data_IF_779428354479
#
_entry.id   IF_779428354479
#
_cell.length_a   1.000
_cell.length_b   1.000
_cell.length_c   1.000
_cell.angle_alpha   90.00
_cell.angle_beta   90.00
_cell.angle_gamma   90.00
#
_symmetry.space_group_name_H-M   'P 1'
#
loop_
_entity.id
_entity.type
_entity.pdbx_description
1 polymer ?
#
# COMPACT_ATOMS: atom_id res chain seq x y z
N UNK A 1 -14.47 11.75 -67.58
CA UNK A 1 -13.07 11.74 -67.57
C UNK A 1 -12.52 11.39 -66.28
N UNK A 2 -11.55 10.71 -66.77
CA UNK A 2 -10.48 10.12 -65.51
C UNK A 2 -11.33 10.34 -64.27
N UNK A 3 -11.46 9.42 -63.25
CA UNK A 3 -10.49 8.10 -62.70
C UNK A 3 -9.78 8.81 -61.38
N UNK A 4 -9.92 7.94 -60.35
CA UNK A 4 -8.70 8.10 -59.25
C UNK A 4 -9.41 6.63 -57.84
N UNK A 5 -9.75 5.98 -58.16
CA UNK A 5 -9.79 4.98 -56.97
C UNK A 5 -8.10 4.62 -57.05
N UNK A 6 -8.47 4.44 -55.33
CA UNK A 6 -7.18 3.61 -55.05
C UNK A 6 -7.72 3.06 -53.38
N UNK A 7 -7.21 1.40 -53.47
CA UNK A 7 -7.48 0.73 -52.68
C UNK A 7 -6.39 0.66 -52.17
N UNK A 8 -6.71 -0.16 -50.29
CA UNK A 8 -6.22 -1.16 -49.69
C UNK A 8 -4.81 -1.31 -49.30
N UNK A 9 -4.23 -1.30 -48.76
CA UNK A 9 -2.76 -2.25 -48.41
C UNK A 9 -2.64 -2.56 -47.04
N UNK A 10 -3.02 -4.05 -46.50
CA UNK A 10 -3.05 -4.84 -45.22
C UNK A 10 -1.58 -4.88 -45.25
N UNK A 11 -1.18 -4.22 -44.33
CA UNK A 11 0.38 -4.94 -43.62
C UNK A 11 0.29 -6.24 -42.48
N UNK A 12 0.33 -7.07 -43.26
CA UNK A 12 0.58 -8.26 -42.13
C UNK A 12 1.96 -8.92 -41.69
N UNK A 13 2.03 -8.23 -39.94
CA UNK A 13 3.09 -8.26 -39.31
C UNK A 13 3.31 -10.25 -38.82
N UNK A 14 4.22 -11.00 -39.80
CA UNK A 14 4.60 -11.83 -39.99
C UNK A 14 5.67 -12.04 -38.29
N UNK A 15 4.86 -12.53 -37.48
CA UNK A 15 5.78 -13.42 -36.72
C UNK A 15 6.50 -14.45 -36.96
N UNK A 16 8.35 -13.74 -37.25
CA UNK A 16 9.15 -15.23 -37.14
C UNK A 16 9.44 -16.08 -35.85
N UNK A 17 8.92 -17.24 -35.88
CA UNK A 17 9.56 -17.79 -34.68
C UNK A 17 11.01 -18.94 -35.59
N UNK A 18 12.41 -18.87 -35.10
CA UNK A 18 13.68 -19.91 -35.51
C UNK A 18 13.33 -20.63 -34.24
N UNK A 19 13.08 -21.80 -34.43
CA UNK A 19 13.51 -23.29 -33.54
C UNK A 19 14.59 -23.50 -34.21
N UNK A 20 15.43 -24.59 -33.75
CA UNK A 20 16.22 -25.90 -33.82
C UNK A 20 17.53 -25.37 -33.94
N UNK A 21 18.45 -26.19 -32.83
CA UNK A 21 19.82 -26.26 -33.56
C UNK A 21 20.29 -26.87 -31.75
N UNK A 22 20.15 -28.42 -31.72
CA UNK A 22 21.26 -29.09 -30.58
C UNK A 22 22.22 -29.38 -31.56
N UNK A 23 23.30 -29.74 -30.88
CA UNK A 23 24.26 -30.87 -31.08
C UNK A 23 24.51 -31.38 -29.90
N UNK A 24 24.71 -33.10 -29.55
CA UNK A 24 25.25 -33.94 -29.03
C UNK A 24 26.57 -33.84 -29.66
N UNK A 25 27.31 -34.27 -28.02
CA UNK A 25 28.63 -35.22 -28.52
C UNK A 25 29.22 -34.73 -27.34
N UNK A 26 29.73 -35.67 -26.15
CA UNK A 26 30.47 -36.73 -25.89
C UNK A 26 31.92 -36.41 -25.76
N UNK A 27 32.14 -36.12 -24.48
CA UNK A 27 33.53 -37.03 -24.32
C UNK A 27 34.03 -36.23 -22.58
N UNK A 28 34.21 -36.55 -21.26
CA UNK A 28 34.56 -38.06 -21.19
C UNK A 28 35.54 -37.78 -19.56
N UNK A 29 35.48 -38.30 -18.63
CA UNK A 29 36.71 -38.46 -17.22
C UNK A 29 35.35 -37.36 -16.31
N UNK A 30 35.15 -37.72 -15.15
CA UNK A 30 35.15 -39.26 -14.56
C UNK A 30 35.74 -38.69 -13.45
N UNK A 31 34.96 -38.63 -12.28
CA UNK A 31 35.61 -38.16 -10.20
C UNK A 31 34.54 -38.24 -9.55
N UNK A 32 34.95 -39.87 -8.75
CA UNK A 32 34.46 -39.87 -7.63
C UNK A 32 33.11 -39.40 -6.82
N UNK A 33 31.65 -40.96 -6.96
CA UNK A 33 30.80 -40.74 -6.21
C UNK A 33 31.08 -40.48 -4.42
N UNK A 34 31.31 -39.27 -3.96
CA UNK A 34 31.18 -39.53 -2.46
C UNK A 34 29.87 -38.88 -2.36
N UNK A 35 29.18 -40.48 -1.99
CA UNK A 35 27.14 -40.47 -1.41
C UNK A 35 27.50 -39.84 0.03
N UNK A 36 27.07 -38.42 0.10
CA UNK A 36 26.86 -37.38 1.68
C UNK A 36 25.23 -38.32 1.27
N UNK A 37 25.47 -38.58 2.35
CA UNK A 37 24.15 -38.71 3.33
C UNK A 37 23.22 -37.85 2.94
N UNK A 38 22.14 -37.26 2.21
CA UNK A 38 20.75 -36.08 2.37
C UNK A 38 21.07 -35.42 4.13
N UNK A 39 21.56 -34.95 4.43
CA UNK A 39 21.12 -34.13 5.96
C UNK A 39 19.32 -34.56 5.53
N UNK A 40 18.30 -34.96 6.44
CA UNK A 40 17.03 -34.67 6.44
C UNK A 40 16.49 -34.00 7.19
N UNK A 41 16.39 -32.89 6.87
CA UNK A 41 16.13 -31.81 7.43
C UNK A 41 14.63 -31.97 8.49
N UNK A 42 14.69 -32.17 9.57
CA UNK A 42 12.96 -32.53 10.36
C UNK A 42 11.95 -32.01 9.94
N UNK A 43 11.17 -32.12 8.80
CA UNK A 43 10.12 -31.28 8.74
C UNK A 43 9.45 -30.62 10.02
N UNK A 44 9.33 -29.42 10.25
CA UNK A 44 9.22 -28.55 11.38
C UNK A 44 7.75 -29.16 11.15
N UNK A 45 7.55 -29.89 12.84
CA UNK A 45 6.49 -30.13 13.62
C UNK A 45 5.16 -29.43 13.29
N UNK A 46 4.64 -30.18 12.83
CA UNK A 46 2.95 -29.27 12.33
C UNK A 46 2.48 -28.55 13.36
N UNK A 47 2.73 -27.31 13.09
CA UNK A 47 2.61 -26.07 14.07
C UNK A 47 0.97 -26.06 14.33
N UNK A 48 0.18 -26.61 15.73
CA UNK A 48 -0.94 -26.90 15.84
C UNK A 48 -1.47 -25.11 15.44
N UNK A 49 -2.35 -25.30 14.45
CA UNK A 49 -2.84 -24.02 14.18
C UNK A 49 -3.91 -23.57 15.34
N UNK A 50 -3.31 -22.60 15.79
CA UNK A 50 -3.69 -21.42 16.88
C UNK A 50 -5.19 -21.25 16.46
N UNK A 51 -6.38 -21.84 16.85
CA UNK A 51 -8.01 -21.70 16.93
C UNK A 51 -7.97 -20.30 16.47
N UNK A 52 -8.23 -19.54 15.44
CA UNK A 52 -8.53 -18.53 15.11
C UNK A 52 -9.41 -17.53 16.22
N UNK A 53 -8.87 -16.40 16.75
CA UNK A 53 -9.36 -15.88 18.10
C UNK A 53 -10.56 -15.71 17.41
N UNK A 54 -11.70 -15.77 18.99
CA UNK A 54 -12.88 -16.04 18.70
C UNK A 54 -13.07 -14.12 18.61
N UNK A 55 -13.56 -13.55 17.43
CA UNK A 55 -14.03 -11.84 17.29
C UNK A 55 -15.45 -11.91 18.31
N UNK A 56 -15.20 -11.58 19.40
CA UNK A 56 -15.87 -11.40 20.43
C UNK A 56 -15.72 -9.83 20.88
N UNK A 57 -17.21 -9.69 20.50
CA UNK A 57 -17.82 -7.76 20.75
C UNK A 57 -17.31 -7.11 22.20
N UNK A 58 -16.96 -6.77 22.39
CA UNK A 58 -16.51 -5.79 23.58
C UNK A 58 -17.07 -4.17 24.39
N UNK A 59 -17.89 -4.24 25.34
CA UNK A 59 -18.88 -3.39 25.69
C UNK A 59 -17.67 -2.42 26.58
N UNK A 60 -17.77 -1.09 26.86
CA UNK A 60 -16.78 -0.36 27.79
C UNK A 60 -17.29 1.34 27.83
N UNK A 61 -17.26 2.02 29.38
CA UNK A 61 -17.49 2.94 28.97
C UNK A 61 -15.75 3.65 29.31
N UNK A 62 -15.24 4.68 28.09
CA UNK A 62 -14.11 5.62 28.10
C UNK A 62 -14.60 7.22 27.83
N UNK A 63 -13.62 7.83 28.67
CA UNK A 63 -13.77 9.04 28.60
C UNK A 63 -13.08 9.89 27.30
N UNK A 64 -13.65 10.71 27.05
CA UNK A 64 -12.78 11.33 25.78
C UNK A 64 -11.72 12.15 25.65
N UNK A 65 -10.46 12.04 25.70
CA UNK A 65 -9.28 12.79 26.55
C UNK A 65 -8.82 13.36 25.17
N UNK A 66 -8.00 14.52 25.08
CA UNK A 66 -7.03 15.10 23.96
C UNK A 66 -5.76 14.88 24.35
N UNK A 67 -5.58 14.22 23.00
CA UNK A 67 -4.37 14.68 22.90
C UNK A 67 -3.30 15.37 22.72
N UNK A 68 -2.10 15.49 23.66
CA UNK A 68 -1.15 16.79 24.00
C UNK A 68 -0.60 16.79 22.74
N UNK A 69 -1.16 17.03 21.64
CA UNK A 69 -0.58 17.68 20.07
C UNK A 69 -1.07 18.78 19.69
N UNK A 70 0.02 19.26 18.77
CA UNK A 70 -0.55 20.84 18.13
C UNK A 70 -1.96 20.56 17.05
N UNK A 71 -2.36 18.93 17.12
CA UNK A 71 -3.73 18.80 16.85
C UNK A 71 -4.79 18.71 17.95
N UNK A 72 -5.34 19.13 17.59
CA UNK A 72 -6.65 19.17 18.77
C UNK A 72 -7.63 17.81 18.65
N UNK A 73 -6.56 16.46 18.77
CA UNK A 73 -7.64 15.37 18.39
C UNK A 73 -8.14 14.98 19.45
N UNK A 74 -9.17 14.30 19.57
CA UNK A 74 -9.88 13.70 21.12
C UNK A 74 -9.52 11.96 20.53
N UNK A 75 -9.67 11.72 21.55
CA UNK A 75 -9.39 9.96 21.54
C UNK A 75 -9.64 9.00 22.57
N UNK A 76 -10.33 7.96 22.79
CA UNK A 76 -10.33 6.83 23.60
C UNK A 76 -9.13 5.76 23.94
N UNK A 77 -8.66 5.37 25.27
CA UNK A 77 -7.97 4.47 25.63
C UNK A 77 -8.72 3.40 25.41
N UNK A 78 -8.35 2.05 24.74
CA UNK A 78 -8.83 0.84 25.06
C UNK A 78 -8.95 0.84 26.31
N UNK A 79 -9.37 0.18 27.27
CA UNK A 79 -9.59 -0.34 28.56
C UNK A 79 -9.21 -1.48 28.62
N UNK A 80 -8.73 -2.77 27.37
CA UNK A 80 -8.64 -3.99 27.43
C UNK A 80 -7.13 -4.12 26.51
N UNK A 81 -6.44 -5.24 26.73
CA UNK A 81 -5.15 -5.89 25.83
C UNK A 81 -6.16 -6.33 24.21
N UNK A 82 -6.27 -5.38 23.31
CA UNK A 82 -6.28 -6.15 22.03
C UNK A 82 -5.79 -7.27 21.20
N UNK A 83 -4.69 -7.24 21.69
CA UNK A 83 -3.60 -8.29 21.31
C UNK A 83 -4.07 -9.27 22.01
N UNK A 84 -4.26 -9.49 22.77
CA UNK A 84 -4.94 -10.99 23.67
C UNK A 84 -6.07 -11.28 23.36
N UNK A 85 -6.86 -10.05 23.56
CA UNK A 85 -8.48 -10.18 23.23
C UNK A 85 -9.06 -10.66 21.89
N UNK A 86 -8.36 -10.11 20.49
CA UNK A 86 -8.51 -10.48 18.63
C UNK A 86 -7.44 -10.40 18.33
N UNK A 87 -6.36 -11.07 18.88
CA UNK A 87 -5.16 -11.37 18.45
C UNK A 87 -4.50 -10.65 17.32
N UNK A 88 -4.43 -9.29 17.50
CA UNK A 88 -4.05 -8.21 16.45
C UNK A 88 -3.29 -7.50 16.64
N UNK A 89 -1.97 -7.52 16.56
CA UNK A 89 -0.64 -6.44 17.43
C UNK A 89 -0.47 -4.90 17.18
N UNK A 90 -1.08 -5.17 15.73
CA UNK A 90 -0.85 -3.64 14.82
C UNK A 90 -2.27 -3.52 15.21
N UNK A 91 -2.69 -2.27 14.22
CA UNK A 91 -3.59 -1.01 13.72
C UNK A 91 -4.43 -2.56 13.59
N UNK A 92 -6.08 -1.98 14.52
CA UNK A 92 -7.28 -3.15 14.27
C UNK A 92 -8.35 -2.16 13.58
N UNK A 93 -8.63 -3.04 12.56
CA UNK A 93 -10.46 -2.24 11.82
C UNK A 93 -10.78 -3.08 12.73
N UNK A 94 -12.61 -2.35 13.15
CA UNK A 94 -13.40 -2.07 14.10
C UNK A 94 -14.18 -1.45 13.64
N UNK A 95 -16.25 -2.01 14.08
CA UNK A 95 -16.98 -1.57 13.79
C UNK A 95 -17.57 -1.64 14.98
N UNK A 96 -18.80 -0.69 15.39
CA UNK A 96 -19.17 -0.87 16.52
C UNK A 96 -19.80 0.37 16.94
N UNK A 97 -20.32 0.98 17.73
CA UNK A 97 -20.98 2.22 18.47
C UNK A 97 -20.32 3.14 19.55
N UNK A 98 -20.99 4.23 19.37
CA UNK A 98 -20.52 5.24 20.41
C UNK A 98 -21.84 5.76 20.69
N UNK A 99 -22.62 5.40 22.43
CA UNK A 99 -24.07 5.58 22.53
C UNK A 99 -24.85 5.55 21.60
N UNK A 100 -24.55 4.36 20.84
CA UNK A 100 -26.28 3.68 20.17
C UNK A 100 -25.54 4.65 18.44
N UNK A 101 -24.77 5.73 18.86
CA UNK A 101 -24.30 5.70 16.83
C UNK A 101 -23.31 4.80 16.77
N UNK A 102 -23.95 3.87 15.30
CA UNK A 102 -23.27 3.72 14.73
C UNK A 102 -22.20 3.91 13.83
N UNK A 103 -20.85 3.19 13.80
CA UNK A 103 -19.35 3.65 13.31
C UNK A 103 -18.31 2.49 12.76
N UNK A 104 -17.30 2.81 12.06
CA UNK A 104 -16.25 2.12 11.79
C UNK A 104 -14.96 2.69 12.00
N UNK A 105 -14.46 2.34 12.37
CA UNK A 105 -12.70 2.66 12.40
C UNK A 105 -11.81 2.19 12.40
N UNK A 106 -10.56 2.46 12.86
CA UNK A 106 -9.08 1.70 12.95
C UNK A 106 -8.83 2.25 14.65
N UNK A 107 -8.78 1.34 15.17
CA UNK A 107 -7.71 1.34 16.73
C UNK A 107 -6.16 1.01 16.11
N UNK A 108 -5.54 2.56 16.63
CA UNK A 108 -4.39 2.54 16.49
C UNK A 108 -3.65 1.78 17.67
N UNK A 109 -2.16 1.26 17.53
CA UNK A 109 -1.39 1.01 17.47
C UNK A 109 -0.13 2.50 18.61
N UNK A 110 -0.15 1.76 19.99
CA UNK A 110 0.76 3.01 20.54
C UNK A 110 1.94 2.13 20.43
N UNK A 111 3.45 3.37 20.67
CA UNK A 111 4.55 2.22 20.71
C UNK A 111 4.70 2.22 22.23
N UNK A 112 3.88 2.57 23.49
CA UNK A 112 3.66 1.55 24.24
C UNK A 112 3.00 0.92 24.53
N UNK A 113 2.46 -0.08 23.65
CA UNK A 113 2.15 -1.24 23.64
C UNK A 113 0.17 -1.23 23.93
N UNK A 114 -0.32 -0.06 24.06
CA UNK A 114 -1.82 0.07 24.39
C UNK A 114 -2.40 0.66 23.08
N UNK A 115 -3.85 0.27 22.44
CA UNK A 115 -4.32 0.85 21.36
C UNK A 115 -5.85 2.12 21.86
N UNK A 116 -5.15 3.11 21.04
CA UNK A 116 -6.39 3.87 20.93
C UNK A 116 -7.35 3.78 19.44
N UNK A 117 -8.98 4.55 20.33
CA UNK A 117 -9.74 4.96 19.17
C UNK A 117 -9.70 6.67 18.76
N UNK A 118 -9.12 6.97 17.69
CA UNK A 118 -9.23 8.67 17.54
C UNK A 118 -11.22 8.98 17.35
N UNK A 119 -11.47 9.71 18.19
CA UNK A 119 -13.01 9.84 18.10
C UNK A 119 -12.98 11.39 17.41
N UNK A 120 -13.49 11.35 15.68
CA UNK A 120 -13.74 12.11 14.84
C UNK A 120 -14.93 13.03 15.44
N UNK A 121 -14.87 14.31 14.90
CA UNK A 121 -16.13 15.47 15.06
C UNK A 121 -17.38 14.89 14.87
N UNK A 122 -17.41 13.80 13.52
CA UNK A 122 -18.91 13.44 13.26
C UNK A 122 -19.25 12.12 14.14
N UNK A 123 -17.79 11.68 15.26
CA UNK A 123 -18.57 10.48 15.96
C UNK A 123 -18.80 11.02 17.55
N UNK A 124 -18.40 12.11 17.60
CA UNK A 124 -18.52 13.39 18.50
C UNK A 124 -20.34 13.50 18.51
N UNK A 125 -19.90 14.24 17.55
CA UNK A 125 -21.54 14.78 17.13
C UNK A 125 -22.75 13.46 17.12
N UNK A 126 -22.52 12.42 16.17
CA UNK A 126 -23.14 11.40 16.69
C UNK A 126 -23.25 10.60 17.63
N UNK A 127 -22.72 10.31 18.44
CA UNK A 127 -22.65 9.78 19.91
C UNK A 127 -23.05 11.02 20.45
N UNK A 128 -23.23 11.94 20.80
CA UNK A 128 -23.49 13.37 21.43
C UNK A 128 -22.46 13.08 22.75
N UNK A 129 -20.87 13.08 22.41
CA UNK A 129 -20.22 12.63 23.30
C UNK A 129 -19.17 14.15 23.01
N UNK A 130 -19.05 14.82 24.42
CA UNK A 130 -17.86 15.80 24.46
C UNK A 130 -16.76 15.23 25.13
N UNK A 131 -15.72 16.71 24.66
CA UNK A 131 -14.22 16.10 25.45
C UNK A 131 -14.48 16.49 27.07
N UNK A 132 -13.97 15.18 27.48
CA UNK A 132 -14.06 15.27 28.79
C UNK A 132 -15.39 14.39 29.38
N UNK A 133 -16.21 13.72 28.49
CA UNK A 133 -17.33 13.16 29.12
C UNK A 133 -17.26 11.84 28.82
N UNK A 134 -17.69 11.23 29.16
CA UNK A 134 -17.87 9.30 28.95
C UNK A 134 -18.69 9.02 28.06
N UNK A 135 -18.36 8.26 27.24
CA UNK A 135 -19.21 7.16 26.30
C UNK A 135 -19.03 6.06 26.80
N UNK A 136 -20.09 5.41 26.64
CA UNK A 136 -20.21 3.84 26.08
C UNK A 136 -20.10 3.49 24.33
N UNK A 137 -19.04 2.83 24.36
CA UNK A 137 -18.84 2.06 23.34
C UNK A 137 -18.83 0.43 23.22
N UNK A 138 -19.48 0.06 22.15
CA UNK A 138 -19.57 -1.34 21.81
C UNK A 138 -18.08 -1.29 20.44
N UNK A 139 -17.59 -2.44 20.14
CA UNK A 139 -16.26 -2.44 19.41
C UNK A 139 -16.45 -4.17 19.03
N UNK A 140 -16.10 -4.30 17.94
CA UNK A 140 -15.98 -5.41 17.27
C UNK A 140 -15.06 -5.70 16.01
N UNK A 141 -14.05 -6.65 15.71
CA UNK A 141 -13.17 -6.36 14.69
C UNK A 141 -13.82 -6.49 13.39
N UNK A 142 -13.71 -5.45 12.44
CA UNK A 142 -14.55 -5.59 11.38
C UNK A 142 -13.78 -5.98 10.12
N UNK A 143 -13.87 -7.67 9.82
CA UNK A 143 -13.68 -8.24 9.11
C UNK A 143 -14.11 -8.38 7.29
N UNK A 144 -15.38 -7.59 7.23
CA UNK A 144 -15.49 -7.47 6.44
C UNK A 144 -14.86 -6.59 5.54
N UNK A 145 -14.95 -7.65 3.92
CA UNK A 145 -13.92 -6.79 2.79
C UNK A 145 -14.48 -5.99 2.53
N UNK A 146 -13.94 -4.99 2.28
CA UNK A 146 -14.50 -3.65 1.84
C UNK A 146 -13.95 -3.25 0.46
N UNK A 147 -14.72 -3.08 -0.39
CA UNK A 147 -14.43 -3.07 -2.17
C UNK A 147 -14.68 -1.75 -2.41
N UNK A 148 -13.45 -0.97 -3.39
CA UNK A 148 -13.88 0.39 -3.80
C UNK A 148 -15.01 -0.16 -5.03
N UNK A 149 -16.05 0.76 -4.97
CA UNK A 149 -17.35 0.76 -5.76
C UNK A 149 -16.89 2.10 -7.14
N UNK A 150 -16.41 1.27 -8.03
CA UNK A 150 -15.90 1.74 -9.13
C UNK A 150 -16.71 2.50 -9.96
N UNK A 151 -16.94 3.76 -10.20
CA UNK A 151 -18.18 4.82 -10.97
C UNK A 151 -17.94 4.16 -12.66
N UNK A 152 -19.40 4.06 -13.03
CA UNK A 152 -19.30 3.51 -14.70
C UNK A 152 -18.74 4.52 -15.16
N UNK A 153 -18.82 5.92 -15.14
CA UNK A 153 -17.18 6.48 -15.88
C UNK A 153 -16.05 6.08 -15.61
N UNK A 154 -15.77 5.73 -14.75
CA UNK A 154 -14.63 5.06 -14.53
C UNK A 154 -14.13 3.80 -15.08
N UNK A 155 -15.15 3.12 -15.29
CA UNK A 155 -14.67 1.22 -15.58
C UNK A 155 -15.02 1.39 -16.89
N UNK A 156 -15.12 2.92 -17.96
CA UNK A 156 -15.23 2.79 -19.46
C UNK A 156 -13.85 2.78 -19.26
N UNK A 157 -12.95 3.98 -19.06
CA UNK A 157 -11.65 4.40 -19.02
C UNK A 157 -11.48 2.72 -18.91
N UNK A 158 -11.05 2.45 -17.66
CA UNK A 158 -10.46 1.33 -17.42
C UNK A 158 -10.51 -0.41 -17.69
N UNK A 159 -11.76 -0.21 -19.07
CA UNK A 159 -12.08 -1.58 -19.85
C UNK A 159 -11.64 -1.10 -21.19
N UNK A 160 -10.65 0.30 -21.49
CA UNK A 160 -10.23 0.46 -22.87
C UNK A 160 -8.83 -0.18 -22.69
N UNK A 161 -8.30 -0.01 -21.57
CA UNK A 161 -6.92 -0.52 -21.76
C UNK A 161 -6.48 -1.77 -20.18
N UNK A 162 -6.53 -3.08 -20.90
CA UNK A 162 -6.29 -4.27 -19.74
C UNK A 162 -5.43 -4.35 -18.77
N UNK A 163 -3.99 -4.20 -19.74
CA UNK A 163 -3.08 -3.22 -18.45
C UNK A 163 -3.20 -2.42 -17.71
N UNK A 164 -4.24 -1.38 -18.06
CA UNK A 164 -4.07 -0.10 -16.84
C UNK A 164 -4.90 -0.85 -15.69
N UNK A 165 -6.28 -1.48 -16.07
CA UNK A 165 -7.00 -1.92 -15.34
C UNK A 165 -6.39 -3.19 -14.45
N UNK A 166 -5.28 -4.28 -14.59
CA UNK A 166 -4.68 -4.94 -13.68
C UNK A 166 -3.87 -3.95 -12.75
N UNK A 167 -2.85 -3.04 -13.42
CA UNK A 167 -1.82 -1.97 -12.61
C UNK A 167 -3.04 -1.22 -11.46
N UNK A 168 -4.34 -0.58 -11.85
CA UNK A 168 -5.31 -0.16 -10.95
C UNK A 168 -5.79 -0.67 -10.03
N UNK A 169 -6.23 -2.79 -10.28
CA UNK A 169 -6.56 -3.16 -9.09
C UNK A 169 -5.51 -4.00 -8.30
N UNK A 170 -4.08 -3.31 -8.56
CA UNK A 170 -2.74 -3.57 -7.54
C UNK A 170 -2.53 -2.95 -6.60
N UNK A 171 -3.61 -1.05 -6.60
CA UNK A 171 -3.67 -0.20 -6.15
C UNK A 171 -4.24 -0.23 -4.74
N UNK A 172 -3.30 0.02 -3.54
CA UNK A 172 -4.01 -0.64 -2.45
C UNK A 172 -5.76 0.33 -1.97
N UNK A 173 -6.72 -0.38 -1.65
CA UNK A 173 -7.82 -0.38 -1.21
C UNK A 173 -7.89 1.37 -0.76
N UNK A 174 -7.51 1.63 -0.18
CA UNK A 174 -7.71 3.50 0.46
C UNK A 174 -7.59 4.25 -0.83
N UNK A 175 -6.38 4.37 -1.84
CA UNK A 175 -6.54 4.51 -3.12
C UNK A 175 -7.11 4.79 -4.12
N UNK A 176 -7.36 3.69 -4.24
CA UNK A 176 -8.99 2.58 -5.09
C UNK A 176 -10.27 3.84 -4.43
N UNK A 177 -10.46 3.31 -3.57
CA UNK A 177 -11.50 4.16 -2.43
C UNK A 177 -11.21 5.83 -2.74
N UNK A 178 -10.37 6.15 -2.51
CA UNK A 178 -10.15 7.97 -2.75
C UNK A 178 -10.29 8.38 -4.09
N UNK A 179 -9.64 7.86 -5.01
CA UNK A 179 -9.98 7.87 -6.08
C UNK A 179 -11.60 7.78 -6.81
N UNK A 180 -12.30 7.11 -6.47
CA UNK A 180 -13.58 6.47 -7.14
C UNK A 180 -14.22 7.95 -5.97
N UNK A 181 -14.42 7.93 -4.91
CA UNK A 181 -15.25 9.20 -4.24
C UNK A 181 -14.64 10.52 -4.66
N UNK A 182 -13.31 10.83 -5.20
CA UNK A 182 -13.20 11.87 -5.82
C UNK A 182 -14.00 12.45 -6.92
N UNK A 183 -14.15 11.38 -7.46
CA UNK A 183 -14.74 11.54 -8.94
C UNK A 183 -15.87 11.19 -8.96
N UNK A 184 -16.98 10.54 -8.30
CA UNK A 184 -18.23 11.10 -7.58
C UNK A 184 -18.60 12.30 -6.98
N UNK A 185 -17.60 12.94 -6.19
CA UNK A 185 -17.90 14.23 -5.41
C UNK A 185 -18.52 15.62 -5.98
N UNK A 186 -18.38 15.21 -7.36
CA UNK A 186 -18.63 16.08 -8.71
C UNK A 186 -20.76 15.14 -8.68
N UNK A 187 -21.38 16.61 -9.03
CA UNK A 187 -22.50 16.34 -9.30
C UNK A 187 -23.37 16.10 -10.83
N UNK A 188 -22.50 16.92 -11.58
CA UNK A 188 -22.69 16.82 -12.77
C UNK A 188 -22.24 14.98 -13.25
N UNK A 189 -23.09 14.69 -14.51
CA UNK A 189 -22.18 13.89 -15.17
C UNK A 189 -21.23 13.75 -15.64
N UNK A 190 -21.26 15.13 -16.64
CA UNK A 190 -19.93 15.67 -17.64
C UNK A 190 -18.82 16.05 -16.78
N UNK A 191 -18.72 16.21 -15.76
CA UNK A 191 -17.57 16.35 -14.63
C UNK A 191 -17.42 15.27 -14.09
N UNK A 192 -17.77 14.33 -13.79
CA UNK A 192 -17.75 12.97 -13.26
C UNK A 192 -16.48 12.36 -14.37
N UNK A 193 -17.17 12.60 -15.88
CA UNK A 193 -16.18 12.04 -16.71
C UNK A 193 -15.21 12.63 -16.90
N UNK A 194 -15.34 14.04 -17.14
CA UNK A 194 -13.81 14.70 -17.26
C UNK A 194 -12.71 14.72 -16.17
N UNK A 195 -13.22 14.09 -14.58
CA UNK A 195 -12.42 13.41 -13.67
C UNK A 195 -12.18 12.55 -13.59
N UNK A 196 -13.00 11.43 -14.36
CA UNK A 196 -12.48 10.10 -14.86
C UNK A 196 -11.41 9.58 -15.73
N UNK A 197 -11.34 11.09 -17.21
CA UNK A 197 -10.50 10.55 -17.85
C UNK A 197 -8.82 11.32 -16.96
N UNK A 198 -9.29 12.48 -16.45
CA UNK A 198 -8.42 13.40 -15.94
C UNK A 198 -6.94 12.43 -14.58
N UNK A 199 -7.98 11.79 -14.16
CA UNK A 199 -6.85 10.89 -13.36
C UNK A 199 -6.56 9.46 -14.06
N UNK A 200 -7.51 9.17 -15.03
CA UNK A 200 -6.34 7.77 -15.87
C UNK A 200 -5.12 8.15 -16.43
N UNK A 201 -5.39 9.69 -16.65
CA UNK A 201 -4.27 10.65 -17.41
C UNK A 201 -3.03 10.30 -16.50
N UNK A 202 -3.35 10.83 -15.01
CA UNK A 202 -2.37 10.49 -14.13
C UNK A 202 -2.35 9.32 -14.20
N UNK A 203 -2.70 8.40 -13.72
CA UNK A 203 -2.16 6.92 -13.40
C UNK A 203 -1.21 6.11 -14.50
N UNK A 204 -2.18 6.02 -15.47
CA UNK A 204 -1.13 5.46 -17.14
C UNK A 204 0.08 6.43 -17.13
N UNK A 205 0.28 7.64 -16.66
CA UNK A 205 1.93 8.25 -16.72
C UNK A 205 2.04 7.70 -15.68
N UNK A 206 1.89 7.61 -14.40
CA UNK A 206 2.27 6.86 -13.70
C UNK A 206 3.11 5.44 -13.63
N UNK A 207 1.88 4.51 -14.19
CA UNK A 207 2.29 3.43 -14.84
C UNK A 207 3.18 3.32 -15.96
N UNK A 208 3.41 3.99 -16.58
CA UNK A 208 4.34 4.22 -17.78
C UNK A 208 5.74 4.34 -16.98
N UNK A 209 5.80 5.63 -15.75
CA UNK A 209 7.09 6.00 -15.55
C UNK A 209 7.59 4.64 -13.77
N UNK A 210 6.92 3.75 -14.12
CA UNK A 210 7.21 2.81 -13.33
C UNK A 210 8.43 1.97 -14.35
N UNK A 211 7.66 1.65 -15.23
CA UNK A 211 9.04 1.02 -16.49
C UNK A 211 9.59 1.73 -17.10
N UNK A 212 9.71 3.12 -17.38
CA UNK A 212 10.47 4.00 -18.18
C UNK A 212 10.54 5.69 -17.25
N UNK A 213 11.15 5.79 -16.41
CA UNK A 213 11.92 7.20 -16.15
C UNK A 213 11.55 8.15 -16.91
N UNK A 214 10.33 9.13 -16.58
CA UNK A 214 10.17 10.28 -17.97
C UNK A 214 11.54 11.22 -17.99
N UNK A 215 11.85 11.86 -18.88
CA UNK A 215 13.20 12.71 -18.88
C UNK A 215 13.57 13.73 -17.78
N UNK A 216 12.32 14.26 -16.82
CA UNK A 216 12.83 15.10 -15.84
C UNK A 216 13.76 14.52 -14.98
N UNK A 217 12.93 13.22 -14.34
CA UNK A 217 13.45 12.48 -13.84
C UNK A 217 14.55 11.60 -14.19
N UNK A 218 14.88 11.25 -15.33
CA UNK A 218 16.29 11.13 -15.34
C UNK A 218 17.12 11.93 -15.56
N UNK A 219 16.96 13.49 -15.38
CA UNK A 219 17.75 14.00 -15.50
C UNK A 219 18.26 14.89 -14.11
N UNK A 220 16.90 14.78 -12.98
CA UNK A 220 17.55 14.53 -11.82
C UNK A 220 18.30 13.74 -11.39
N UNK A 221 17.82 12.55 -11.68
CA UNK A 221 18.93 11.18 -11.67
C UNK A 221 20.51 11.39 -11.41
N UNK A 222 21.05 11.96 -12.86
CA UNK A 222 21.60 12.37 -13.35
C UNK A 222 22.67 13.03 -12.80
N UNK A 223 22.23 14.35 -12.25
CA UNK A 223 22.75 15.27 -11.51
C UNK A 223 22.79 14.23 -9.78
N UNK A 224 22.87 13.34 -9.52
CA UNK A 224 22.77 12.66 -7.94
C UNK A 224 22.56 11.59 -8.27
N UNK A 225 23.69 10.13 -8.80
CA UNK A 225 23.76 8.95 -8.92
C UNK A 225 23.87 8.21 -7.68
N UNK A 226 23.38 8.74 -6.77
CA UNK A 226 23.88 8.30 -5.24
C UNK A 226 22.03 7.72 -4.77
N UNK A 227 21.15 9.04 -4.94
CA UNK A 227 19.81 9.54 -5.07
C UNK A 227 19.77 8.17 -6.34
N UNK A 228 20.11 7.88 -7.15
CA UNK A 228 19.62 6.44 -8.21
C UNK A 228 19.57 5.08 -7.70
N UNK A 229 20.84 5.20 -6.76
CA UNK A 229 21.10 3.68 -6.37
C UNK A 229 19.87 3.64 -5.45
N UNK A 230 19.50 4.55 -4.41
CA UNK A 230 19.04 4.68 -3.86
C UNK A 230 17.37 4.32 -4.18
N UNK A 231 16.97 4.79 -5.25
CA UNK A 231 15.63 4.31 -5.76
C UNK A 231 15.67 3.03 -6.07
N UNK A 232 16.77 2.68 -6.66
CA UNK A 232 16.90 1.52 -6.97
C UNK A 232 16.73 -0.06 -5.96
N UNK A 233 16.89 0.55 -4.60
CA UNK A 233 16.88 -0.04 -3.37
C UNK A 233 15.62 -0.02 -2.86
N UNK A 234 14.50 1.19 -3.68
CA UNK A 234 13.31 1.16 -3.22
C UNK A 234 12.40 0.11 -3.32
N UNK A 235 11.18 -0.35 -2.63
CA UNK A 235 10.16 -1.45 -3.29
C UNK A 235 9.74 -0.81 -4.14
N UNK A 236 9.04 -1.58 -5.16
CA UNK A 236 8.01 -0.83 -6.21
C UNK A 236 7.04 -0.37 -5.45
N UNK A 237 6.00 -0.71 -4.49
CA UNK A 237 5.55 0.67 -3.73
C UNK A 237 5.67 1.70 -3.41
N UNK A 238 6.51 1.75 -2.88
CA UNK A 238 7.38 3.44 -2.87
C UNK A 238 7.62 4.15 -3.50
N UNK A 239 8.32 3.31 -4.49
CA UNK A 239 8.47 4.01 -5.89
C UNK A 239 7.29 4.72 -6.76
N UNK A 240 6.28 3.56 -6.48
CA UNK A 240 5.04 4.43 -6.91
C UNK A 240 4.01 5.28 -6.14
N UNK A 241 4.23 5.40 -5.26
CA UNK A 241 3.92 6.75 -4.32
C UNK A 241 4.85 8.02 -4.46
N UNK A 242 6.17 8.14 -4.62
CA UNK A 242 6.43 8.92 -5.43
C UNK A 242 5.96 9.51 -6.58
N UNK A 243 6.43 8.76 -7.74
CA UNK A 243 5.66 8.32 -8.88
C UNK A 243 4.21 9.59 -8.85
N UNK A 244 2.77 8.78 -8.22
CA UNK A 244 1.52 8.96 -7.90
C UNK A 244 1.94 10.38 -7.54
N UNK A 245 2.37 11.17 -6.26
CA UNK A 245 3.00 12.50 -5.95
C UNK A 245 2.98 13.30 -6.62
N UNK A 246 4.26 12.90 -7.75
CA UNK A 246 4.82 13.65 -8.90
C UNK A 246 3.77 14.22 -10.05
N UNK A 247 2.96 13.12 -10.55
CA UNK A 247 1.93 13.51 -11.53
C UNK A 247 0.86 14.03 -11.19
N UNK A 248 0.24 13.61 -10.23
CA UNK A 248 -0.59 15.05 -9.13
C UNK A 248 -0.64 16.35 -9.08
N UNK A 249 0.62 16.50 -8.80
CA UNK A 249 0.82 17.82 -8.88
C UNK A 249 0.90 18.45 -10.34
N UNK A 250 -0.20 19.58 -9.96
CA UNK A 250 -0.29 20.37 -11.40
C UNK A 250 0.68 21.51 -11.93
N UNK A 251 1.15 22.22 -10.82
CA UNK A 251 2.21 23.15 -10.38
C UNK A 251 3.62 22.68 -10.84
N UNK A 252 4.38 23.30 -11.47
CA UNK A 252 5.67 22.75 -11.64
C UNK A 252 6.18 22.97 -10.28
N UNK A 253 6.17 24.08 -9.32
CA UNK A 253 6.95 24.32 -8.16
C UNK A 253 6.82 23.33 -7.47
N UNK A 254 5.22 22.71 -7.17
CA UNK A 254 4.76 21.64 -6.43
C UNK A 254 5.07 20.34 -7.12
N UNK A 255 5.43 20.45 -8.29
CA UNK A 255 6.08 19.05 -8.77
C UNK A 255 7.47 19.11 -8.18
N UNK A 256 8.33 20.02 -8.27
CA UNK A 256 9.79 20.09 -8.58
C UNK A 256 10.04 19.84 -7.00
N UNK A 257 9.07 20.12 -5.87
CA UNK A 257 9.50 19.59 -4.31
C UNK A 257 9.34 18.71 -4.56
N UNK A 258 8.17 17.69 -4.57
CA UNK A 258 7.74 16.50 -4.78
C UNK A 258 9.32 15.73 -5.58
N UNK A 259 9.90 16.14 -6.58
CA UNK A 259 10.97 15.84 -7.20
C UNK A 259 12.13 15.63 -6.29
N UNK A 260 12.30 17.15 -5.14
CA UNK A 260 13.37 17.27 -4.58
C UNK A 260 12.93 16.04 -3.56
N UNK A 261 11.74 16.02 -2.74
CA UNK A 261 11.55 14.80 -1.62
C UNK A 261 11.54 13.45 -2.47
N UNK A 262 11.54 13.14 -2.76
CA UNK A 262 11.91 11.92 -3.93
C UNK A 262 12.96 11.43 -3.75
N UNK A 263 14.09 12.46 -4.20
CA UNK A 263 15.76 12.24 -4.04
C UNK A 263 15.67 12.22 -2.82
N UNK A 264 15.55 12.92 -1.58
CA UNK A 264 16.16 12.81 -0.45
C UNK A 264 15.90 11.70 -0.07
N UNK A 265 14.59 11.25 -0.29
CA UNK A 265 13.98 9.67 -0.05
C UNK A 265 15.18 8.96 -0.29
N UNK A 266 15.57 8.88 -1.61
CA UNK A 266 15.73 8.10 -2.49
C UNK A 266 17.49 8.07 -1.59
N UNK A 267 18.40 8.99 -1.59
CA UNK A 267 19.08 9.66 -0.80
C UNK A 267 19.81 8.91 0.66
N UNK A 268 18.98 9.23 1.48
CA UNK A 268 18.61 8.52 2.70
C UNK A 268 18.34 6.82 2.88
N UNK A 269 18.01 5.99 1.40
CA UNK A 269 17.70 4.71 1.55
C UNK A 269 19.23 4.39 1.53
N UNK A 270 20.00 4.80 0.26
CA UNK A 270 21.14 4.39 -0.06
C UNK A 270 22.15 4.51 1.36
N UNK A 271 22.12 5.85 1.67
CA UNK A 271 23.16 5.82 3.35
C UNK A 271 22.56 4.99 4.41
N UNK A 272 21.29 4.17 4.36
CA UNK A 272 21.02 3.60 5.58
C UNK A 272 22.15 2.32 5.50
N UNK A 273 23.04 2.41 6.00
CA UNK A 273 23.51 1.35 5.99
C UNK A 273 22.42 -0.14 6.47
N UNK A 274 22.93 -1.24 5.54
CA UNK A 274 21.88 -2.89 6.22
C UNK A 274 22.11 -3.05 7.74
N UNK A 275 20.64 -3.18 7.75
CA UNK A 275 20.58 -3.42 9.62
C UNK A 275 21.59 -5.29 9.88
N UNK A 276 22.33 -5.15 10.34
CA UNK A 276 22.57 -6.05 10.73
C UNK A 276 22.20 -6.65 11.72
N UNK A 277 22.16 -8.08 11.84
CA UNK A 277 21.26 -9.35 12.71
C UNK A 277 22.66 -9.33 13.61
N UNK A 278 22.81 -8.19 14.32
CA UNK A 278 23.46 -8.37 15.43
C UNK A 278 22.86 -8.89 16.41
N UNK A 279 22.64 -10.28 17.13
CA UNK A 279 21.88 -10.52 18.32
C UNK A 279 22.05 -9.81 19.42
N UNK A 280 21.16 -9.43 20.16
CA UNK A 280 21.12 -8.81 21.40
C UNK A 280 22.30 -9.17 21.93
N UNK A 281 23.05 -9.00 22.69
CA UNK A 281 24.19 -9.07 23.83
C UNK A 281 23.39 -9.31 24.88
N UNK A 282 23.67 -10.57 25.14
CA UNK A 282 22.88 -11.06 26.32
C UNK A 282 23.75 -10.00 27.13
N UNK A 283 22.51 -9.48 28.41
CA UNK A 283 23.93 -8.91 29.21
C UNK A 283 23.85 -9.59 30.79
N UNK A 284 25.46 -9.73 30.70
CA UNK A 284 26.06 -10.58 31.49
C UNK A 284 25.22 -10.35 32.71
N UNK A 285 24.56 -11.67 33.58
CA UNK A 285 24.14 -11.54 34.98
C UNK A 285 25.71 -11.06 35.38
N UNK A 286 25.55 -10.07 36.25
CA UNK A 286 26.47 -9.51 37.36
C UNK A 286 25.97 -9.82 38.56
N UNK A 287 26.28 -10.53 39.18
CA UNK A 287 26.03 -11.24 40.41
C UNK A 287 26.01 -9.77 41.66
N UNK A 288 24.78 -9.48 42.24
CA UNK A 288 25.18 -8.50 43.40
C UNK A 288 24.20 -8.72 44.32
N UNK A 289 24.10 -9.41 45.00
CA UNK A 289 23.50 -9.55 47.01
C UNK A 289 22.73 -8.53 46.78
#
# INVERSE_FOLDING_TARGET
MSHGSAALTTGSFQRQTQRWGTPLDSTGQGLATSQRPARCYPFPRETAMKSKPKLVAKSFKATLERIPSRFNLVFIRIPFNVSKVWGAHGNVRVKGEINGFAFRSVLFSTRKGYHCLLVTKRLRIGGNAALGETAQFHLEPDTAKRVAIVPAEFQRVLNEDRSFRRWFDQLGLSMRKWICDWIVSVKSPEARIRRAERIAEQLMATMEAELNLPPILKLAFARDPRAYQGWQSMTPLQRRYHLLGIFYCRTPETRDRRISKMLEDSLARHERKPRSKEAPEEPAHEELW
#
